data_IF_024841687560
#
_entry.id   IF_024841687560
#
_cell.length_a   1.000
_cell.length_b   1.000
_cell.length_c   1.000
_cell.angle_alpha   90.00
_cell.angle_beta   90.00
_cell.angle_gamma   90.00
#
_symmetry.space_group_name_H-M   'P 1'
#
loop_
_entity.id
_entity.type
_entity.pdbx_description
1 polymer ?
#
# COMPACT_ATOMS: atom_id res chain seq x y z
N UNK A 1 1.78 -9.36 -7.97
CA UNK A 1 2.95 -10.34 -8.31
C UNK A 1 3.31 -11.46 -7.01
N UNK A 2 4.36 -12.01 -7.42
CA UNK A 2 5.09 -12.89 -6.10
C UNK A 2 5.18 -12.37 -4.39
N UNK A 3 4.88 -12.47 -4.07
CA UNK A 3 5.04 -12.43 -2.15
C UNK A 3 6.17 -11.56 -2.12
N UNK A 4 7.01 -12.41 -2.42
CA UNK A 4 8.86 -11.98 -2.16
C UNK A 4 8.99 -10.68 -2.92
N UNK A 5 8.83 -10.71 -4.25
CA UNK A 5 8.54 -9.67 -4.99
C UNK A 5 8.17 -8.46 -4.35
N UNK A 6 6.74 -8.32 -3.69
CA UNK A 6 6.47 -7.40 -3.03
C UNK A 6 6.40 -7.10 -1.96
N UNK A 7 6.83 -8.34 -1.07
CA UNK A 7 8.10 -7.59 0.20
C UNK A 7 9.44 -6.93 -0.32
N UNK A 8 10.16 -7.13 -1.43
CA UNK A 8 11.35 -6.08 -1.45
C UNK A 8 10.91 -5.11 -1.98
N UNK A 9 9.84 -4.85 -3.10
CA UNK A 9 9.48 -3.33 -3.57
C UNK A 9 9.09 -2.52 -2.16
N UNK A 10 8.11 -3.16 -1.78
CA UNK A 10 7.52 -2.50 -0.36
C UNK A 10 8.76 -2.22 0.52
N UNK A 11 9.91 -3.23 0.71
CA UNK A 11 10.60 -2.88 1.71
C UNK A 11 11.89 -1.15 1.04
N UNK A 12 11.64 -1.30 -0.53
CA UNK A 12 12.32 -0.18 -1.02
C UNK A 12 11.97 1.04 -1.28
N UNK A 13 10.46 0.46 -1.08
CA UNK A 13 9.55 2.09 -1.17
C UNK A 13 9.89 3.67 -0.93
N UNK A 14 9.80 4.42 -1.20
CA UNK A 14 9.98 6.25 -1.08
C UNK A 14 8.80 6.79 -1.22
N UNK A 15 8.23 7.61 -0.77
CA UNK A 15 7.37 8.96 -0.97
C UNK A 15 8.45 9.44 -2.08
N UNK A 16 7.55 10.19 -2.87
CA UNK A 16 7.92 11.40 -4.03
C UNK A 16 8.64 12.51 -3.46
N UNK A 17 10.16 13.01 -3.80
CA UNK A 17 10.73 13.73 -3.09
C UNK A 17 11.51 13.67 -1.89
N UNK A 18 11.72 12.41 -1.19
CA UNK A 18 11.97 11.90 -0.33
C UNK A 18 13.42 10.89 -0.93
N UNK A 19 14.72 10.75 0.00
CA UNK A 19 15.59 10.90 -0.20
C UNK A 19 15.52 8.92 -0.74
N UNK A 20 16.02 8.39 -1.90
CA UNK A 20 15.59 7.54 -2.21
C UNK A 20 16.92 6.41 -1.38
N UNK A 21 15.78 4.94 -0.42
CA UNK A 21 16.06 4.15 0.38
C UNK A 21 16.91 2.94 -0.72
N UNK A 22 18.10 2.77 0.21
CA UNK A 22 18.90 1.80 -0.79
C UNK A 22 19.20 0.36 0.02
N UNK A 23 18.99 -0.62 -0.64
CA UNK A 23 19.32 -1.93 0.37
C UNK A 23 20.52 -2.52 -0.63
N UNK A 24 21.93 -3.21 0.35
CA UNK A 24 22.63 -3.84 -0.14
C UNK A 24 22.02 -5.66 -0.15
N UNK A 25 22.72 -6.29 -1.00
CA UNK A 25 22.70 -7.95 -0.69
C UNK A 25 22.64 -8.71 0.24
N UNK A 26 23.56 -7.71 1.51
CA UNK A 26 23.48 -8.16 2.88
C UNK A 26 22.07 -7.90 3.93
N UNK A 27 21.40 -6.91 3.44
CA UNK A 27 20.47 -6.64 3.73
C UNK A 27 18.76 -7.10 3.25
N UNK A 28 18.82 -7.41 2.32
CA UNK A 28 17.97 -8.71 1.42
C UNK A 28 18.20 -10.43 2.17
N UNK A 29 18.91 -10.46 3.14
CA UNK A 29 18.92 -11.61 3.91
C UNK A 29 18.47 -11.40 4.86
N UNK A 30 18.35 -10.73 5.45
CA UNK A 30 17.20 -10.61 6.65
C UNK A 30 15.54 -10.00 6.60
N UNK A 31 15.72 -9.79 5.20
CA UNK A 31 14.01 -9.36 4.75
C UNK A 31 13.51 -10.96 4.07
N UNK A 32 14.11 -11.69 3.34
CA UNK A 32 14.08 -12.50 2.71
C UNK A 32 15.05 -13.63 3.15
N UNK A 33 14.68 -13.94 4.81
CA UNK A 33 15.52 -15.39 5.27
C UNK A 33 15.12 -16.67 4.61
N UNK A 34 13.88 -16.90 3.59
CA UNK A 34 13.67 -18.16 3.19
C UNK A 34 14.32 -18.65 1.90
N UNK A 35 14.68 -17.34 1.65
CA UNK A 35 15.60 -17.62 0.13
C UNK A 35 16.80 -17.79 0.20
N UNK A 36 17.39 -18.92 -0.66
CA UNK A 36 18.76 -18.93 -1.06
C UNK A 36 19.60 -17.55 -1.32
N UNK A 37 20.53 -17.24 -1.04
CA UNK A 37 21.48 -16.22 -1.60
C UNK A 37 21.49 -16.32 -3.43
N UNK A 38 21.32 -17.11 -3.97
CA UNK A 38 21.38 -17.65 -5.17
C UNK A 38 19.97 -17.27 -5.74
N UNK A 39 18.98 -17.85 -4.85
CA UNK A 39 17.65 -17.12 -5.13
C UNK A 39 17.24 -15.73 -5.13
N UNK A 40 17.80 -14.81 -4.27
CA UNK A 40 18.10 -13.38 -3.99
C UNK A 40 18.31 -12.97 -5.03
N UNK A 41 19.40 -13.14 -5.44
CA UNK A 41 19.82 -12.69 -6.62
C UNK A 41 19.54 -12.81 -8.06
N UNK A 42 19.14 -14.03 -7.94
CA UNK A 42 18.05 -14.25 -9.31
C UNK A 42 16.36 -13.35 -8.95
N UNK A 43 16.08 -13.31 -8.01
CA UNK A 43 14.83 -11.91 -7.73
C UNK A 43 15.18 -10.58 -8.19
N UNK A 44 16.18 -10.33 -7.73
CA UNK A 44 17.02 -8.78 -7.91
C UNK A 44 17.31 -8.68 -9.26
N UNK A 45 17.90 -9.50 -10.18
CA UNK A 45 17.99 -10.01 -11.39
C UNK A 45 17.06 -9.94 -12.29
N UNK A 46 15.90 -10.08 -11.72
CA UNK A 46 14.28 -10.38 -12.81
C UNK A 46 13.46 -9.16 -12.48
N UNK A 47 13.86 -8.87 -11.55
CA UNK A 47 13.29 -7.39 -11.23
C UNK A 47 13.85 -6.34 -11.42
N UNK A 48 15.15 -6.10 -11.84
CA UNK A 48 15.87 -5.38 -12.90
C UNK A 48 15.60 -5.55 -14.32
N UNK A 49 15.35 -6.51 -14.69
CA UNK A 49 14.95 -6.52 -16.07
C UNK A 49 13.62 -6.60 -16.38
N UNK A 50 12.87 -6.48 -15.26
CA UNK A 50 10.92 -5.64 -15.50
C UNK A 50 11.44 -4.42 -14.91
N UNK A 51 12.11 -3.91 -15.13
CA UNK A 51 12.75 -2.29 -14.86
C UNK A 51 11.62 -1.71 -13.38
N UNK A 52 11.49 -2.76 -12.79
CA UNK A 52 10.83 -2.35 -11.37
C UNK A 52 11.80 -1.82 -10.21
N UNK A 53 13.43 -2.67 -10.38
CA UNK A 53 14.47 -2.43 -9.15
C UNK A 53 15.71 -1.28 -10.38
N UNK A 54 16.57 -0.68 -10.07
CA UNK A 54 17.86 -0.42 -10.34
C UNK A 54 19.07 -0.43 -9.40
N UNK A 55 19.78 -1.36 -9.90
CA UNK A 55 21.84 -1.73 -9.62
C UNK A 55 22.33 -0.83 -9.47
N UNK A 56 23.18 -0.52 -8.69
CA UNK A 56 24.25 0.59 -8.82
C UNK A 56 25.64 0.25 -8.03
N UNK A 57 26.73 0.23 -8.27
CA UNK A 57 27.78 0.13 -7.31
C UNK A 57 28.45 1.50 -6.79
N UNK A 58 28.14 1.69 -5.78
CA UNK A 58 28.86 2.80 -5.25
C UNK A 58 30.22 2.13 -3.87
N UNK A 59 31.34 2.59 -4.85
CA UNK A 59 32.39 2.39 -4.27
C UNK A 59 32.62 0.11 -4.36
N UNK A 60 32.71 -0.15 -3.12
CA UNK A 60 32.81 -1.21 -3.41
C UNK A 60 31.50 -2.48 -3.24
N UNK A 61 30.55 -1.34 -2.98
CA UNK A 61 29.29 -2.16 -2.92
C UNK A 61 28.33 -2.30 -4.08
N UNK A 62 27.48 -3.30 -4.37
CA UNK A 62 25.89 -3.06 -5.20
C UNK A 62 24.76 -2.35 -4.25
N UNK A 63 24.67 -1.49 -4.43
CA UNK A 63 23.06 -1.29 -3.99
C UNK A 63 21.94 -1.05 -4.79
N UNK A 64 20.78 -1.70 -4.08
CA UNK A 64 19.75 -1.41 -4.97
C UNK A 64 18.61 -0.44 -4.59
N UNK A 65 18.06 0.27 -5.43
CA UNK A 65 17.03 1.12 -4.84
C UNK A 65 15.52 0.49 -6.22
N UNK A 66 14.29 1.28 -5.67
CA UNK A 66 13.56 1.03 -6.39
C UNK A 66 13.14 2.15 -7.63
N UNK A 67 13.01 1.81 -8.85
CA UNK A 67 12.46 2.95 -10.27
C UNK A 67 11.24 3.59 -10.22
N UNK A 68 10.76 4.96 -10.40
CA UNK A 68 9.31 5.06 -10.75
C UNK A 68 8.49 4.63 -11.41
N UNK A 69 8.96 3.78 -12.12
CA UNK A 69 8.05 2.40 -13.00
C UNK A 69 7.79 1.55 -11.60
N UNK A 70 8.98 0.88 -10.81
CA UNK A 70 8.39 0.11 -9.44
C UNK A 70 7.80 0.92 -8.48
N UNK A 71 7.75 2.00 -7.99
CA UNK A 71 7.05 2.83 -7.43
C UNK A 71 5.45 2.85 -8.04
N UNK A 72 5.48 3.08 -9.08
CA UNK A 72 3.86 2.97 -9.82
C UNK A 72 2.65 2.17 -9.90
N UNK A 73 3.82 0.64 -10.11
CA UNK A 73 3.53 -0.51 -9.90
C UNK A 73 3.32 -0.80 -8.83
N UNK A 74 3.66 -0.52 -7.62
CA UNK A 74 3.58 -1.00 -6.31
C UNK A 74 2.57 -0.25 -5.47
N UNK A 75 2.19 1.53 -5.70
CA UNK A 75 1.35 2.31 -5.11
C UNK A 75 -0.07 1.42 -6.44
N UNK A 76 -0.07 1.16 -7.33
CA UNK A 76 -1.53 0.40 -7.87
C UNK A 76 -1.43 -0.75 -7.28
N UNK A 77 -0.87 -1.65 -6.26
CA UNK A 77 -1.07 -2.58 -5.53
C UNK A 77 -1.48 -2.33 -3.83
N UNK A 78 -0.96 -1.50 -3.60
CA UNK A 78 -1.34 -1.08 -2.09
C UNK A 78 -1.95 0.70 -2.34
N UNK A 79 -2.99 0.47 -1.98
CA UNK A 79 -3.32 2.34 -1.99
C UNK A 79 -2.92 2.83 -0.68
N UNK A 80 -2.44 2.14 0.75
CA UNK A 80 -1.75 3.01 1.35
C UNK A 80 -0.18 4.01 1.30
N UNK A 81 0.01 3.79 -0.59
CA UNK A 81 1.15 3.75 -0.78
C UNK A 81 0.84 5.48 -1.86
N UNK A 82 -0.24 5.37 -2.38
CA UNK A 82 -1.00 6.30 -2.96
C UNK A 82 -0.72 8.06 -2.35
N UNK A 83 -0.15 8.86 -2.78
CA UNK A 83 0.56 9.85 -1.98
C UNK A 83 -1.55 10.92 -2.21
N UNK A 84 -2.02 10.68 -3.11
CA UNK A 84 -3.33 11.00 -3.45
C UNK A 84 -4.18 10.55 -2.03
N UNK A 85 -4.25 9.74 -1.75
CA UNK A 85 -5.36 9.01 -0.51
C UNK A 85 -4.59 9.33 0.65
N UNK A 86 -3.15 9.53 1.05
CA UNK A 86 -2.42 9.92 1.96
C UNK A 86 -2.90 11.50 2.15
N UNK A 87 -3.13 12.17 1.38
CA UNK A 87 -3.52 13.83 1.50
C UNK A 87 -4.72 13.91 1.48
N UNK A 88 -5.63 12.75 1.29
CA UNK A 88 -7.09 12.92 1.09
C UNK A 88 -7.76 12.99 2.36
N UNK A 89 -8.86 13.85 2.42
CA UNK A 89 -9.54 15.07 2.95
C UNK A 89 -10.94 14.88 3.32
N UNK A 90 -11.34 13.08 3.20
CA UNK A 90 -13.39 13.32 3.36
C UNK A 90 -13.90 14.07 1.90
N UNK A 91 -13.14 13.88 0.91
CA UNK A 91 -13.78 14.71 -0.39
C UNK A 91 -14.41 13.42 -1.34
N UNK A 92 -15.47 12.86 -1.39
CA UNK A 92 -15.79 11.30 -2.15
C UNK A 92 -16.19 11.43 -3.49
N UNK A 93 -15.85 10.89 -4.44
CA UNK A 93 -17.00 11.02 -5.68
C UNK A 93 -17.83 9.66 -5.53
N UNK A 94 -19.25 10.14 -6.00
CA UNK A 94 -19.83 8.97 -6.09
C UNK A 94 -20.31 8.89 -7.62
N UNK A 95 -20.31 7.35 -7.70
CA UNK A 95 -21.38 6.98 -9.33
C UNK A 95 -22.21 5.72 -9.13
N UNK A 96 -23.16 6.38 -9.30
CA UNK A 96 -24.55 6.21 -9.27
C UNK A 96 -25.31 5.67 -10.70
N UNK A 97 -25.70 4.35 -10.58
CA UNK A 97 -26.60 4.08 -12.03
C UNK A 97 -28.43 4.17 -11.76
N UNK A 98 -28.64 5.20 -12.84
CA UNK A 98 -29.92 5.54 -12.75
C UNK A 98 -30.87 4.52 -13.08
N UNK A 99 -30.73 3.85 -14.00
CA UNK A 99 -31.38 2.18 -14.43
C UNK A 99 -30.91 0.98 -13.89
N UNK A 100 -31.02 0.16 -14.17
CA UNK A 100 -30.75 -1.38 -13.56
C UNK A 100 -29.86 -2.08 -14.90
N UNK A 101 -29.05 -1.98 -15.05
CA UNK A 101 -28.26 -2.43 -16.43
C UNK A 101 -28.81 -4.44 -16.72
N UNK A 102 -30.23 -4.17 -16.86
CA UNK A 102 -30.59 -5.54 -17.66
C UNK A 102 -30.31 -6.21 -18.32
N UNK A 103 -29.70 -7.07 -18.37
CA UNK A 103 -28.69 -8.12 -19.35
C UNK A 103 -27.46 -7.43 -20.46
N UNK A 104 -26.91 -6.56 -19.22
CA UNK A 104 -25.77 -5.69 -19.97
C UNK A 104 -24.63 -6.67 -19.80
N UNK A 105 -23.91 -6.91 -20.87
CA UNK A 105 -22.43 -7.83 -20.12
C UNK A 105 -21.44 -7.32 -19.68
N UNK A 106 -21.35 -5.89 -20.16
CA UNK A 106 -20.38 -5.13 -19.96
C UNK A 106 -20.66 -4.33 -18.67
N UNK A 107 -21.88 -4.40 -17.92
CA UNK A 107 -21.99 -4.21 -16.62
C UNK A 107 -20.88 -4.61 -15.24
N UNK A 108 -21.08 -6.13 -15.67
CA UNK A 108 -20.01 -6.67 -14.94
C UNK A 108 -18.46 -6.59 -15.15
N UNK A 109 -18.15 -5.66 -16.03
CA UNK A 109 -16.54 -5.28 -16.54
C UNK A 109 -16.41 -3.83 -15.94
N UNK A 110 -17.21 -2.64 -16.26
CA UNK A 110 -17.38 -1.89 -15.00
C UNK A 110 -17.70 -2.04 -13.39
N UNK A 111 -18.52 -2.85 -13.07
CA UNK A 111 -18.39 -3.06 -11.97
C UNK A 111 -16.85 -3.69 -11.09
N UNK A 112 -16.26 -4.76 -11.90
CA UNK A 112 -14.92 -5.36 -11.69
C UNK A 112 -13.68 -4.32 -11.92
N UNK A 113 -13.57 -3.23 -12.86
CA UNK A 113 -12.71 -2.30 -12.87
C UNK A 113 -13.24 -1.12 -11.42
N UNK A 114 -14.42 -0.59 -11.55
CA UNK A 114 -14.43 0.11 -10.09
C UNK A 114 -13.57 -0.64 -8.59
N UNK A 115 -14.45 -1.67 -8.76
CA UNK A 115 -13.58 -2.67 -7.78
C UNK A 115 -12.10 -2.32 -7.45
N UNK A 116 -11.54 -2.98 -8.56
CA UNK A 116 -10.06 -3.12 -9.16
C UNK A 116 -9.32 -1.58 -8.79
N UNK A 117 -9.70 -0.92 -9.08
CA UNK A 117 -9.17 0.78 -8.20
C UNK A 117 -9.99 0.74 -6.99
N UNK A 118 -10.53 -0.37 -6.30
CA UNK A 118 -10.33 0.10 -5.29
C UNK A 118 -11.98 0.90 -4.26
N UNK A 119 -12.82 0.82 -4.92
CA UNK A 119 -13.63 2.07 -5.01
C UNK A 119 -14.80 0.95 -4.13
N UNK A 120 -15.26 2.00 -3.07
CA UNK A 120 -16.29 1.26 -2.19
C UNK A 120 -17.66 0.84 -2.96
N UNK A 121 -18.37 -0.23 -2.80
CA UNK A 121 -19.21 -0.43 -3.27
C UNK A 121 -20.52 -0.23 -1.83
N UNK A 122 -21.07 0.85 -2.04
CA UNK A 122 -21.88 1.65 -0.88
C UNK A 122 -22.92 0.35 -0.84
N UNK A 123 -23.78 0.73 -1.81
CA UNK A 123 -25.03 -0.27 -1.80
C UNK A 123 -24.93 -0.61 -3.55
N UNK A 124 -26.29 -1.26 -3.76
CA UNK A 124 -26.20 -1.87 -5.46
C UNK A 124 -26.44 -0.36 -6.24
N UNK A 125 -25.21 -0.49 -7.30
CA UNK A 125 -25.54 0.52 -8.30
C UNK A 125 -25.39 2.02 -7.35
N UNK A 126 -24.39 1.78 -6.18
CA UNK A 126 -23.83 3.05 -6.21
C UNK A 126 -22.38 2.36 -5.57
N UNK A 127 -21.51 3.56 -5.93
CA UNK A 127 -20.25 3.29 -5.73
C UNK A 127 -19.86 4.65 -5.02
N UNK A 128 -18.72 4.57 -4.11
CA UNK A 128 -18.01 5.63 -3.75
C UNK A 128 -16.43 5.67 -4.16
N UNK A 129 -15.91 6.69 -4.03
CA UNK A 129 -14.10 6.64 -4.98
C UNK A 129 -13.82 7.69 -3.61
N UNK A 130 -12.56 7.63 -3.12
CA UNK A 130 -11.73 8.97 -2.37
C UNK A 130 -11.20 9.09 -2.93
N UNK A 131 -11.43 10.57 -3.19
CA UNK A 131 -11.34 11.80 -4.48
C UNK A 131 -12.00 11.83 -5.33
N UNK A 132 -11.07 11.71 -6.96
CA UNK A 132 -11.95 11.97 -8.20
C UNK A 132 -11.40 10.27 -8.71
N UNK A 133 -12.50 9.91 -9.22
CA UNK A 133 -12.57 8.12 -10.30
C UNK A 133 -11.38 8.56 -11.01
N UNK A 134 -10.41 7.61 -11.63
CA UNK A 134 -9.37 7.34 -12.46
C UNK A 134 -9.89 8.04 -13.85
N UNK A 135 -9.42 8.21 -14.61
CA UNK A 135 -10.19 9.06 -15.68
C UNK A 135 -10.42 7.71 -16.65
N UNK A 136 -9.52 6.70 -16.88
CA UNK A 136 -10.37 5.60 -17.42
C UNK A 136 -11.90 5.01 -17.04
N UNK A 137 -12.14 5.43 -15.37
CA UNK A 137 -13.87 4.71 -15.51
C UNK A 137 -14.48 5.66 -15.94
N UNK A 138 -14.14 7.12 -15.87
CA UNK A 138 -15.35 8.20 -16.53
C UNK A 138 -14.84 8.13 -18.07
N UNK A 139 -13.89 7.88 -18.28
CA UNK A 139 -14.18 7.75 -20.25
C UNK A 139 -14.78 6.01 -20.49
N UNK A 140 -14.83 5.35 -20.24
CA UNK A 140 -15.53 4.08 -19.71
C UNK A 140 -17.22 4.83 -19.92
N UNK A 141 -17.26 5.67 -18.56
CA UNK A 141 -18.40 6.08 -18.57
C UNK A 141 -19.42 6.86 -19.37
N UNK A 142 -18.58 7.98 -20.25
CA UNK A 142 -18.99 8.85 -21.05
C UNK A 142 -19.42 8.18 -22.44
N UNK A 143 -17.97 6.74 -22.71
CA UNK A 143 -18.96 6.12 -23.92
C UNK A 143 -19.80 4.83 -24.11
N UNK A 144 -19.81 4.29 -22.63
CA UNK A 144 -20.61 3.19 -22.68
C UNK A 144 -22.07 3.36 -22.15
N UNK A 145 -22.33 4.57 -21.34
CA UNK A 145 -23.11 4.54 -19.90
C UNK A 145 -23.81 5.81 -20.03
N UNK A 146 -23.37 6.46 -21.18
CA UNK A 146 -24.30 8.34 -21.07
C UNK A 146 -25.90 7.75 -20.62
N UNK A 147 -26.31 8.65 -20.18
CA UNK A 147 -27.78 8.60 -19.18
C UNK A 147 -28.04 7.62 -18.60
N UNK A 148 -26.92 6.63 -18.64
CA UNK A 148 -27.51 5.27 -17.35
C UNK A 148 -26.73 5.39 -16.39
N UNK A 149 -25.64 6.30 -16.27
CA UNK A 149 -24.67 6.92 -14.81
C UNK A 149 -24.36 8.10 -14.79
N UNK A 150 -24.38 8.72 -13.74
CA UNK A 150 -24.45 10.23 -12.73
C UNK A 150 -23.07 9.67 -11.66
N UNK A 151 -22.03 10.60 -12.00
CA UNK A 151 -20.56 11.16 -11.73
C UNK A 151 -21.17 11.49 -10.94
N UNK A 152 -20.60 12.49 -9.37
CA UNK A 152 -20.81 13.54 -8.67
C UNK A 152 -20.04 13.69 -7.51
N UNK A 153 -19.55 14.71 -7.27
CA UNK A 153 -18.23 14.97 -6.03
C UNK A 153 -19.62 14.79 -4.59
N UNK A 154 -18.74 14.16 -3.80
CA UNK A 154 -19.89 14.53 -2.24
C UNK A 154 -18.94 15.18 -1.32
N UNK A 155 -19.22 16.47 -0.95
CA UNK A 155 -18.02 16.98 -0.19
C UNK A 155 -18.78 17.38 1.46
N UNK A 156 -19.57 16.33 1.56
CA UNK A 156 -20.72 16.23 2.77
C UNK A 156 -21.48 15.62 3.00
N UNK A 157 -21.62 14.88 4.37
CA UNK A 157 -22.81 13.97 4.65
C UNK A 157 -23.75 14.87 5.49
N UNK A 158 -24.65 14.23 4.78
CA UNK A 158 -26.45 15.49 5.55
C UNK A 158 -26.78 14.39 6.88
N UNK A 159 -26.74 13.60 6.70
CA UNK A 159 -27.42 12.23 7.79
C UNK A 159 -26.61 11.12 7.57
N UNK A 160 -26.52 9.97 8.52
CA UNK A 160 -25.70 8.88 8.58
C UNK A 160 -24.86 9.28 9.26
N UNK A 161 -23.83 7.85 9.59
CA UNK A 161 -22.74 8.30 10.33
C UNK A 161 -20.96 7.34 9.07
N UNK A 162 -21.00 8.47 8.64
CA UNK A 162 -20.03 8.17 7.17
C UNK A 162 -19.36 7.08 8.21
N UNK A 163 -18.19 7.34 9.50
CA UNK A 163 -17.24 6.60 9.90
C UNK A 163 -17.55 5.42 10.05
N UNK A 164 -18.54 5.55 10.78
CA UNK A 164 -19.50 3.91 10.58
C UNK A 164 -19.36 2.78 9.38
N UNK A 165 -19.98 3.79 8.69
CA UNK A 165 -20.34 2.75 7.18
C UNK A 165 -18.60 2.64 6.32
N UNK A 166 -17.80 3.51 6.79
CA UNK A 166 -16.58 2.85 6.43
C UNK A 166 -16.07 2.24 6.63
N UNK A 167 -15.67 2.10 8.57
CA UNK A 167 -15.46 1.19 9.22
C UNK A 167 -15.55 -0.42 8.80
N UNK A 168 -17.06 -0.51 9.01
CA UNK A 168 -17.74 -1.59 8.50
C UNK A 168 -17.21 -2.14 7.45
N UNK A 169 -17.26 -1.27 6.40
CA UNK A 169 -16.91 -2.00 5.13
C UNK A 169 -15.21 -2.40 4.84
N UNK A 170 -14.46 -1.57 5.39
CA UNK A 170 -12.90 -1.80 5.24
C UNK A 170 -12.25 -2.70 6.67
N UNK A 171 -12.88 -2.33 7.30
CA UNK A 171 -13.10 -2.92 8.75
C UNK A 171 -12.08 -2.05 9.19
N UNK A 172 -11.93 -1.26 9.42
CA UNK A 172 -10.39 0.08 9.91
C UNK A 172 -10.23 0.11 11.40
N UNK A 173 -11.02 -0.12 12.26
CA UNK A 173 -10.85 -0.57 13.68
C UNK A 173 -10.00 -1.90 13.58
N UNK A 174 -10.09 -3.15 12.72
CA UNK A 174 -9.40 -3.96 13.30
C UNK A 174 -7.49 -3.57 12.34
N UNK A 175 -7.43 -2.45 11.24
CA UNK A 175 -6.52 -2.53 10.61
C UNK A 175 -5.74 -1.64 12.07
N UNK A 176 -6.40 -0.65 12.38
CA UNK A 176 -5.93 0.41 13.69
C UNK A 176 -5.48 -0.55 14.69
N UNK A 177 -6.17 -1.76 15.43
CA UNK A 177 -5.45 -2.49 16.20
C UNK A 177 -3.74 -3.35 16.14
N UNK A 178 -4.09 -3.71 14.93
CA UNK A 178 -2.84 -4.15 14.12
C UNK A 178 -1.73 -3.19 13.89
N UNK A 179 -1.91 -2.15 13.39
CA UNK A 179 -0.87 -0.86 13.19
C UNK A 179 -0.52 -0.32 14.75
N UNK A 180 -1.19 -0.67 15.60
CA UNK A 180 -1.22 -0.12 17.24
C UNK A 180 -0.32 -0.97 17.66
N UNK A 181 -0.66 -2.66 17.59
CA UNK A 181 0.33 -3.95 17.99
C UNK A 181 1.70 -3.75 17.38
N UNK A 182 1.98 -3.58 15.80
CA UNK A 182 3.31 -3.18 15.01
C UNK A 182 4.30 -2.40 15.55
N UNK A 183 3.63 -1.54 15.55
CA UNK A 183 4.08 0.07 16.39
C UNK A 183 4.76 -0.29 17.78
N UNK A 184 3.56 -1.00 18.60
CA UNK A 184 4.52 -1.36 20.04
C UNK A 184 5.64 -2.31 19.81
N UNK A 185 5.55 -3.45 19.10
CA UNK A 185 6.67 -4.23 18.83
C UNK A 185 7.93 -3.70 18.33
N UNK A 186 7.79 -2.70 17.17
CA UNK A 186 8.39 -1.96 16.27
C UNK A 186 9.49 -1.49 17.31
N UNK A 187 8.86 -0.48 18.25
CA UNK A 187 9.21 0.32 19.36
C UNK A 187 10.25 -0.15 20.85
N UNK A 188 9.58 -1.78 20.89
CA UNK A 188 9.96 -2.58 21.84
C UNK A 188 11.60 -3.53 20.97
N UNK A 189 11.64 -3.08 19.77
CA UNK A 189 12.77 -3.82 19.22
C UNK A 189 13.81 -3.03 18.69
N UNK A 190 13.30 -1.37 18.61
CA UNK A 190 14.42 -0.21 19.11
C UNK A 190 14.97 -0.17 19.93
N UNK A 191 13.93 -0.49 20.95
CA UNK A 191 14.87 -0.48 22.64
C UNK A 191 15.43 -1.33 23.29
N UNK A 192 15.45 -2.25 22.76
CA UNK A 192 16.15 -3.70 22.39
C UNK A 192 18.05 -3.62 21.64
N UNK A 193 17.61 -2.47 20.41
CA UNK A 193 18.75 -2.11 19.57
C UNK A 193 19.10 -1.41 20.45
N UNK A 194 19.08 0.10 20.43
CA UNK A 194 19.91 0.81 21.13
C UNK A 194 20.23 0.01 22.70
N UNK A 195 20.24 -0.94 23.15
CA UNK A 195 20.99 -1.46 24.40
C UNK A 195 21.67 -2.32 23.75
N UNK A 196 21.46 -3.05 23.00
CA UNK A 196 22.01 -4.28 22.35
C UNK A 196 22.98 -3.89 21.12
N UNK A 197 24.32 -3.02 20.89
CA UNK A 197 25.16 -2.92 20.15
C UNK A 197 25.03 -3.48 18.80
N UNK A 198 24.34 -4.80 18.83
CA UNK A 198 24.21 -5.79 17.46
C UNK A 198 23.46 -6.39 17.82
N UNK A 199 22.36 -6.65 16.88
CA UNK A 199 21.69 -7.65 16.79
C UNK A 199 21.66 -8.93 16.78
N UNK A 200 20.86 -9.61 17.50
CA UNK A 200 21.06 -11.29 17.98
C UNK A 200 20.52 -11.93 16.35
N UNK A 201 20.40 -13.22 16.46
CA UNK A 201 19.56 -13.76 15.36
C UNK A 201 18.46 -14.00 15.45
N UNK A 202 18.06 -13.92 16.81
CA UNK A 202 16.36 -13.74 17.75
C UNK A 202 15.96 -12.29 17.43
N UNK A 203 16.64 -11.38 17.38
CA UNK A 203 16.13 -10.14 16.98
C UNK A 203 15.85 -10.36 15.79
N UNK A 204 16.72 -10.14 14.58
CA UNK A 204 16.46 -10.80 13.45
C UNK A 204 15.66 -11.15 12.91
N UNK A 205 14.90 -12.18 13.50
CA UNK A 205 13.79 -12.74 13.34
C UNK A 205 12.74 -12.57 13.40
N UNK A 206 12.19 -11.83 15.04
CA UNK A 206 11.29 -11.00 15.14
C UNK A 206 11.00 -10.02 14.29
N UNK A 207 11.83 -8.83 14.00
CA UNK A 207 12.03 -7.88 13.09
C UNK A 207 11.68 -8.41 11.66
N UNK A 208 11.79 -9.49 11.15
CA UNK A 208 11.21 -10.39 9.83
C UNK A 208 9.60 -10.33 10.31
N UNK A 209 9.73 -11.03 11.58
CA UNK A 209 8.18 -11.41 11.36
C UNK A 209 7.20 -10.32 11.64
N UNK A 210 7.65 -9.17 12.33
CA UNK A 210 6.60 -8.24 12.61
C UNK A 210 6.86 -7.41 10.82
N UNK A 211 7.72 -7.14 10.19
CA UNK A 211 7.96 -6.90 8.59
C UNK A 211 7.03 -7.73 7.97
N UNK A 212 6.80 -8.91 8.28
CA UNK A 212 5.36 -9.69 7.42
C UNK A 212 4.56 -9.46 7.68
N UNK A 213 3.89 -9.65 9.40
CA UNK A 213 2.90 -9.05 9.77
C UNK A 213 2.19 -7.48 8.89
N UNK A 214 3.26 -6.84 9.13
CA UNK A 214 2.91 -5.76 8.50
C UNK A 214 2.63 -5.44 7.06
N UNK A 215 3.56 -6.32 6.14
CA UNK A 215 3.43 -6.57 4.94
C UNK A 215 1.85 -7.13 4.67
N UNK A 216 1.81 -8.15 5.32
CA UNK A 216 0.18 -8.81 4.78
C UNK A 216 -1.18 -7.88 5.12
N UNK A 217 -1.12 -6.35 6.30
CA UNK A 217 -2.02 -5.84 6.57
C UNK A 217 -2.26 -4.41 6.01
N UNK A 218 -0.81 -3.92 4.78
CA UNK A 218 -0.87 -2.99 3.63
C UNK A 218 -2.06 -3.33 2.34
N UNK A 219 -1.92 -5.38 2.28
CA UNK A 219 -3.15 -5.03 0.75
C UNK A 219 -4.52 -5.14 1.39
N UNK A 220 -4.90 -4.75 2.79
CA UNK A 220 -6.12 -4.33 3.16
C UNK A 220 -6.53 -3.24 3.82
N UNK A 221 -5.65 -2.16 3.93
CA UNK A 221 -5.31 -0.87 4.08
C UNK A 221 -5.87 0.12 3.04
N UNK A 222 -7.09 0.89 3.16
CA UNK A 222 -7.59 1.35 1.95
C UNK A 222 -6.47 3.08 1.79
N UNK A 223 -6.01 3.31 2.21
CA UNK A 223 -4.74 4.05 2.68
C UNK A 223 -5.12 5.45 3.14
N UNK A 224 -6.71 5.50 3.06
CA UNK A 224 -7.03 6.65 4.08
C UNK A 224 -6.45 6.62 5.48
N UNK A 225 -6.47 5.82 6.27
CA UNK A 225 -6.89 5.45 7.11
C UNK A 225 -6.71 7.10 8.77
N UNK A 226 -5.55 7.55 8.31
CA UNK A 226 -4.93 8.57 8.63
C UNK A 226 -5.86 9.85 9.65
N UNK A 227 -6.73 9.46 8.37
CA UNK A 227 -7.90 10.93 8.01
C UNK A 227 -9.07 10.45 9.32
N UNK A 228 -9.31 9.32 9.13
CA UNK A 228 -10.27 8.48 10.43
C UNK A 228 -9.58 8.66 11.74
N UNK A 229 -8.13 7.96 11.81
CA UNK A 229 -7.27 7.90 13.04
C UNK A 229 -6.19 8.53 12.77
N UNK A 230 -5.98 9.93 13.09
CA UNK A 230 -4.94 10.53 12.71
C UNK A 230 -3.69 10.33 14.00
N UNK A 231 -4.11 9.96 15.29
CA UNK A 231 -3.03 9.40 16.23
C UNK A 231 -2.37 8.42 15.84
N UNK A 232 -2.17 7.94 14.89
CA UNK A 232 -2.07 6.12 14.64
C UNK A 232 -1.34 6.82 13.70
N UNK A 233 0.35 5.95 13.80
CA UNK A 233 1.60 5.90 13.21
C UNK A 233 1.13 5.75 11.43
N UNK A 234 1.49 6.52 10.43
CA UNK A 234 1.35 5.86 9.02
C UNK A 234 2.13 4.55 8.70
N UNK A 235 1.96 3.93 7.76
CA UNK A 235 2.72 2.44 6.90
C UNK A 235 4.09 3.57 6.81
N UNK A 236 4.00 4.35 6.32
CA UNK A 236 5.63 5.30 5.96
C UNK A 236 6.53 5.39 7.20
N UNK A 237 5.55 5.90 8.22
CA UNK A 237 6.34 5.62 9.66
C UNK A 237 6.58 4.55 10.38
N UNK A 238 6.22 3.78 10.46
CA UNK A 238 6.10 2.12 10.59
C UNK A 238 7.24 1.24 9.78
N UNK A 239 7.47 1.52 8.34
CA UNK A 239 8.56 1.26 7.52
C UNK A 239 9.87 1.79 7.46
N UNK A 240 9.45 3.16 7.85
CA UNK A 240 11.04 4.03 8.03
C UNK A 240 11.55 3.40 9.41
N UNK A 241 10.62 3.17 10.34
CA UNK A 241 11.22 2.39 11.41
C UNK A 241 11.79 1.33 11.69
N UNK A 242 10.94 0.28 10.94
CA UNK A 242 11.37 -1.05 10.44
C UNK A 242 13.37 -0.79 10.10
N UNK A 243 13.00 -0.18 8.89
CA UNK A 243 14.17 0.23 8.06
C UNK A 243 15.57 0.90 8.99
N UNK A 244 15.51 1.72 9.86
CA UNK A 244 15.95 2.17 10.63
C UNK A 244 16.58 0.95 11.41
N UNK A 245 16.20 -0.06 11.98
CA UNK A 245 16.74 -1.43 12.69
C UNK A 245 17.70 -1.60 11.88
N UNK A 246 17.76 -2.15 10.00
CA UNK A 246 18.74 -2.55 10.04
C UNK A 246 20.08 -1.36 9.38
N UNK A 247 19.99 -0.38 9.15
CA UNK A 247 21.16 0.50 9.31
C UNK A 247 22.38 0.11 10.49
N UNK A 248 22.94 -0.32 9.75
CA UNK A 248 24.52 -0.40 10.55
C UNK A 248 25.16 1.31 10.58
N UNK A 249 24.80 1.28 12.26
CA UNK A 249 26.02 2.71 12.38
C UNK A 249 27.32 2.13 13.14
#
# INVERSE_FOLDING_TARGET
>A
MKQNTQKLLTWLYTPAGEKLYTATHQQLELLLPDMTTGGRRSLVHYLAQKYLLRTQTVGEQTVINLTSHGKDALEAQFPVFSPALQTWQGQWSALIFLHGPKGDPHFRYLRQLLLDNHAFAFTRGVYLYPGEFPSQIINLCKEMYVGAVTVMGVSQWFFGDERRAIDEHYMLSDIVEIYSGISNEINQLLEQKNEQKRLTKKARLQIYSVFDRFFNILGTDPGFLHHYYPHLQTAMQLLTQLRSMFDVN
#
